data_IF_943855534880
#
_entry.id   IF_943855534880
#
_cell.length_a   1.000
_cell.length_b   1.000
_cell.length_c   1.000
_cell.angle_alpha   90.00
_cell.angle_beta   90.00
_cell.angle_gamma   90.00
#
_symmetry.space_group_name_H-M   'P 1'
#
loop_
_entity.id
_entity.type
_entity.pdbx_description
1 polymer ?
#
# COMPACT_ATOMS: atom_id res chain seq x y z
N UNK A 1 2.53 -6.81 -16.14
CA UNK A 1 3.31 -6.00 -17.24
C UNK A 1 4.46 -5.35 -16.39
N UNK A 2 5.55 -4.70 -17.30
CA UNK A 2 6.97 -4.26 -16.86
C UNK A 2 6.97 -3.18 -15.58
N UNK A 3 5.51 -2.97 -15.40
CA UNK A 3 6.14 -2.13 -13.93
C UNK A 3 6.05 -2.59 -12.58
N UNK A 4 5.81 -3.69 -12.69
CA UNK A 4 5.58 -4.82 -11.36
C UNK A 4 6.44 -5.76 -10.99
N UNK A 5 7.86 -5.65 -11.93
CA UNK A 5 8.44 -6.37 -11.38
C UNK A 5 9.54 -6.03 -10.20
N UNK A 6 10.15 -7.04 -9.66
CA UNK A 6 11.35 -6.51 -8.53
C UNK A 6 12.53 -5.37 -8.68
N UNK A 7 12.77 -5.22 -9.79
CA UNK A 7 13.51 -4.14 -10.02
C UNK A 7 12.73 -2.90 -10.02
N UNK A 8 12.09 -2.76 -10.53
CA UNK A 8 11.00 -1.62 -10.78
C UNK A 8 10.64 -1.23 -9.37
N UNK A 9 9.96 -2.00 -8.56
CA UNK A 9 9.06 -2.18 -7.17
C UNK A 9 10.33 -1.28 -6.10
N UNK A 10 11.98 -2.02 -6.45
CA UNK A 10 12.69 -1.20 -5.74
C UNK A 10 12.80 0.00 -6.03
N UNK A 11 12.99 0.24 -7.25
CA UNK A 11 13.42 1.67 -7.66
C UNK A 11 12.54 2.34 -7.26
N UNK A 12 11.37 2.54 -7.69
CA UNK A 12 9.97 3.10 -7.02
C UNK A 12 9.97 3.39 -5.67
N UNK A 13 10.14 2.28 -4.36
CA UNK A 13 10.00 2.27 -3.21
C UNK A 13 11.38 3.77 -2.97
N UNK A 14 12.61 3.14 -3.63
CA UNK A 14 13.46 4.36 -2.85
C UNK A 14 13.66 5.84 -3.90
N UNK A 15 13.09 5.45 -5.04
CA UNK A 15 12.62 7.66 -5.55
C UNK A 15 11.44 8.00 -4.60
N UNK A 16 10.74 6.88 -4.49
CA UNK A 16 9.42 7.79 -3.63
C UNK A 16 9.65 7.70 -1.83
N UNK A 17 10.76 7.91 -1.27
CA UNK A 17 11.50 8.52 -0.15
C UNK A 17 12.22 10.01 -0.51
N UNK A 18 12.60 10.24 -1.40
CA UNK A 18 13.33 11.53 -1.93
C UNK A 18 11.93 12.57 -1.61
N UNK A 19 12.02 13.20 -0.99
CA UNK A 19 11.13 14.42 -0.63
C UNK A 19 10.80 15.63 -1.30
N UNK A 20 11.51 15.72 -2.32
CA UNK A 20 11.56 16.76 -3.48
C UNK A 20 10.55 15.80 -4.34
N UNK A 21 10.54 14.60 -4.94
CA UNK A 21 9.54 13.83 -5.61
C UNK A 21 8.00 13.90 -4.92
N UNK A 22 8.05 13.54 -3.64
CA UNK A 22 6.71 13.54 -3.41
C UNK A 22 6.45 14.62 -2.94
N UNK A 23 6.60 15.42 -3.16
CA UNK A 23 6.40 17.18 -2.98
C UNK A 23 5.90 17.48 -4.27
N UNK A 24 6.73 17.10 -5.39
CA UNK A 24 6.03 17.61 -6.82
C UNK A 24 4.78 16.14 -7.21
N UNK A 25 4.71 15.13 -6.93
CA UNK A 25 3.63 14.26 -7.15
C UNK A 25 2.76 14.94 -6.27
N UNK A 26 2.34 14.75 -5.27
CA UNK A 26 1.07 15.45 -4.17
C UNK A 26 0.17 16.11 -4.72
N UNK A 27 0.69 17.38 -5.32
CA UNK A 27 -0.47 17.85 -6.11
C UNK A 27 -0.94 17.42 -7.70
N UNK A 28 -0.10 16.36 -8.08
CA UNK A 28 -0.48 15.71 -9.66
C UNK A 28 -2.03 14.33 -8.47
N UNK A 29 -1.24 13.95 -7.42
CA UNK A 29 -2.16 13.08 -7.24
C UNK A 29 -3.76 13.58 -6.48
N UNK A 30 -3.10 14.53 -5.71
CA UNK A 30 -5.37 15.54 -5.26
C UNK A 30 -6.01 15.86 -6.76
N UNK A 31 -5.17 15.97 -7.45
CA UNK A 31 -6.07 16.60 -8.90
C UNK A 31 -6.46 15.43 -9.59
N UNK A 32 -6.38 14.20 -9.54
CA UNK A 32 -6.80 12.92 -9.68
C UNK A 32 -7.97 12.68 -9.10
N UNK A 33 -8.08 12.86 -7.51
CA UNK A 33 -8.87 12.65 -6.78
C UNK A 33 -10.26 13.92 -6.36
N UNK A 34 -9.62 15.09 -7.30
CA UNK A 34 -10.59 16.42 -7.16
C UNK A 34 -11.92 16.09 -7.49
N UNK A 35 -12.04 15.50 -8.49
CA UNK A 35 -13.74 14.95 -9.39
C UNK A 35 -14.61 13.78 -8.79
N UNK A 36 -13.68 13.51 -7.27
CA UNK A 36 -14.66 11.92 -6.82
C UNK A 36 -14.58 11.13 -7.05
N UNK A 37 -15.63 10.14 -6.24
CA UNK A 37 -15.11 9.06 -6.78
C UNK A 37 -14.33 7.98 -7.28
N UNK A 38 -13.00 8.41 -6.46
CA UNK A 38 -11.81 7.51 -5.95
C UNK A 38 -11.54 6.68 -5.71
N UNK A 39 -10.97 5.54 -5.93
CA UNK A 39 -10.63 4.38 -4.76
C UNK A 39 -8.61 4.36 -4.82
N UNK A 40 -8.26 4.96 -4.12
CA UNK A 40 -6.80 5.32 -3.83
C UNK A 40 -5.86 4.23 -2.97
N UNK A 41 -4.76 3.43 -3.16
CA UNK A 41 -4.23 2.75 -2.63
C UNK A 41 -2.88 3.62 -2.50
N UNK A 42 -2.19 3.29 -1.33
CA UNK A 42 -0.79 3.68 -1.37
C UNK A 42 0.00 3.62 0.05
N UNK A 43 1.05 3.83 0.84
CA UNK A 43 1.20 4.25 1.69
C UNK A 43 0.93 5.29 3.07
N UNK A 44 0.68 6.35 2.06
CA UNK A 44 0.45 7.19 2.63
C UNK A 44 -0.94 8.61 2.39
N UNK A 45 -2.09 7.40 1.67
CA UNK A 45 -3.10 8.06 0.93
C UNK A 45 -4.20 8.83 1.65
N UNK A 46 -3.91 8.17 3.10
CA UNK A 46 -5.33 8.50 4.21
C UNK A 46 -4.80 9.33 5.15
N UNK A 47 -3.24 9.85 4.98
CA UNK A 47 -2.60 10.76 6.48
C UNK A 47 -2.15 11.88 5.44
N UNK A 48 -1.87 11.91 3.83
CA UNK A 48 -1.09 12.79 3.38
C UNK A 48 -1.61 13.17 2.11
N UNK A 49 -1.90 12.09 1.19
CA UNK A 49 -2.76 12.61 0.05
C UNK A 49 -4.02 13.11 -0.19
N UNK A 50 -5.14 12.13 0.35
CA UNK A 50 -6.54 12.32 1.18
C UNK A 50 -6.36 12.38 2.34
N UNK A 51 -6.45 13.04 3.30
CA UNK A 51 -6.67 12.94 4.87
C UNK A 51 -8.27 13.28 4.91
N UNK A 52 -8.91 14.29 3.85
CA UNK A 52 -10.53 14.19 3.98
C UNK A 52 -11.27 13.59 2.90
N UNK A 53 -10.52 12.28 3.18
CA UNK A 53 -11.08 10.73 2.51
C UNK A 53 -12.48 10.48 3.32
N UNK A 54 -13.77 10.23 2.46
CA UNK A 54 -14.79 9.72 3.21
C UNK A 54 -14.55 8.43 3.97
N UNK A 55 -13.89 7.81 3.68
CA UNK A 55 -13.58 6.10 3.84
C UNK A 55 -12.12 5.81 4.06
N UNK A 56 -11.61 5.51 5.29
CA UNK A 56 -10.04 4.88 5.10
C UNK A 56 -9.90 3.92 5.44
N UNK A 57 -9.08 2.93 5.05
CA UNK A 57 -9.03 1.36 5.34
C UNK A 57 -7.46 1.23 5.32
N UNK A 58 -6.67 1.04 6.44
CA UNK A 58 -5.68 0.42 7.12
C UNK A 58 -5.18 -0.94 7.00
N UNK A 59 -4.79 -2.09 5.74
CA UNK A 59 -4.97 -3.35 5.84
C UNK A 59 -3.44 -4.02 6.44
N UNK A 60 -3.24 -4.58 7.30
CA UNK A 60 -2.59 -5.14 7.94
C UNK A 60 -2.68 -6.52 7.56
N UNK A 61 -1.20 -7.17 7.79
CA UNK A 61 -1.01 -8.35 7.74
C UNK A 61 0.74 -8.89 8.23
N UNK A 62 0.18 -10.44 8.76
CA UNK A 62 1.67 -10.91 9.14
C UNK A 62 2.76 -11.17 8.45
N UNK A 63 4.24 -10.53 8.79
CA UNK A 63 4.99 -10.06 7.49
C UNK A 63 4.80 -11.47 6.87
N UNK A 64 5.11 -12.97 7.28
CA UNK A 64 4.86 -14.33 6.92
C UNK A 64 3.98 -14.36 6.16
N UNK A 65 2.97 -13.87 6.52
CA UNK A 65 1.94 -13.69 5.20
C UNK A 65 1.79 -13.19 3.86
N UNK A 66 2.27 -11.67 4.47
CA UNK A 66 2.72 -11.08 3.38
C UNK A 66 3.35 -11.38 2.04
N UNK A 67 4.56 -11.56 2.89
CA UNK A 67 6.26 -12.62 1.97
C UNK A 67 5.74 -14.10 1.33
N UNK A 68 4.45 -14.40 1.93
CA UNK A 68 3.90 -15.57 1.36
C UNK A 68 2.85 -15.31 -0.21
N UNK A 69 2.21 -14.39 0.23
CA UNK A 69 1.33 -13.89 -0.76
C UNK A 69 2.53 -13.06 -2.33
N UNK A 70 3.11 -12.67 -1.37
CA UNK A 70 4.02 -11.72 -2.98
C UNK A 70 4.68 -13.08 -3.22
N UNK A 71 5.33 -13.38 -2.80
CA UNK A 71 6.05 -14.56 -3.34
C UNK A 71 5.20 -15.77 -4.20
N UNK A 72 4.16 -15.88 -4.19
CA UNK A 72 3.20 -16.57 -4.90
C UNK A 72 2.89 -15.85 -6.17
N UNK A 73 2.92 -14.62 -5.96
CA UNK A 73 2.66 -13.63 -6.74
C UNK A 73 3.80 -13.42 -8.07
N UNK A 74 4.61 -13.56 -7.67
CA UNK A 74 6.03 -13.15 -8.44
C UNK A 74 6.17 -14.34 -9.06
N UNK A 75 5.96 -15.63 -8.48
CA UNK A 75 5.94 -16.77 -9.25
C UNK A 75 5.34 -17.25 -10.14
N UNK A 76 4.14 -17.31 -10.08
CA UNK A 76 2.60 -17.10 -10.78
C UNK A 76 2.88 -15.76 -11.90
N UNK A 77 3.54 -14.75 -11.75
CA UNK A 77 4.57 -13.98 -12.77
C UNK A 77 5.60 -14.56 -13.69
N UNK A 78 5.82 -15.73 -13.42
CA UNK A 78 6.97 -16.01 -14.58
C UNK A 78 8.41 -15.86 -13.89
N UNK A 79 8.14 -14.91 -12.64
CA UNK A 79 9.74 -14.35 -11.75
C UNK A 79 10.15 -16.18 -11.10
N UNK A 80 11.75 -15.93 -11.33
CA UNK A 80 12.59 -17.22 -10.78
C UNK A 80 13.07 -16.65 -9.10
N UNK A 81 12.05 -16.27 -8.03
CA UNK A 81 12.63 -15.68 -6.78
C UNK A 81 12.66 -16.76 -5.99
N UNK A 82 13.41 -16.54 -4.61
CA UNK A 82 13.46 -17.22 -3.69
C UNK A 82 12.84 -16.67 -2.60
N UNK A 83 12.04 -17.41 -2.03
CA UNK A 83 11.23 -16.93 -0.61
C UNK A 83 12.03 -15.73 0.40
N UNK A 84 13.09 -16.41 0.90
CA UNK A 84 14.00 -15.66 1.85
C UNK A 84 14.45 -14.20 0.95
N UNK A 85 14.61 -14.35 -0.11
CA UNK A 85 14.79 -12.96 -0.82
C UNK A 85 13.86 -12.17 -0.71
N UNK A 86 12.25 -12.62 -1.04
CA UNK A 86 10.98 -11.94 -1.23
C UNK A 86 10.81 -11.31 0.12
N UNK A 87 10.93 -12.33 1.47
CA UNK A 87 10.60 -12.04 2.80
C UNK A 87 11.83 -10.76 2.89
N UNK A 88 12.89 -10.77 2.87
CA UNK A 88 14.18 -9.37 3.34
C UNK A 88 13.79 -8.39 2.35
N UNK A 89 13.47 -8.75 1.39
CA UNK A 89 12.97 -7.16 0.08
C UNK A 89 11.74 -6.62 0.44
N UNK A 90 11.09 -7.49 1.44
CA UNK A 90 9.58 -6.96 1.78
C UNK A 90 9.72 -5.95 2.68
N UNK A 91 10.52 -6.75 4.09
CA UNK A 91 11.49 -6.08 5.32
C UNK A 91 11.77 -4.58 5.34
N UNK A 92 12.62 -4.69 4.23
CA UNK A 92 13.69 -3.83 4.30
C UNK A 92 12.53 -2.31 3.57
N UNK A 93 11.58 -3.24 2.33
CA UNK A 93 11.00 -1.69 1.88
C UNK A 93 10.09 -1.50 3.51
N UNK A 94 9.18 -2.48 3.95
CA UNK A 94 8.54 -2.14 4.91
C UNK A 94 9.16 -0.78 6.29
N UNK A 95 10.60 -1.36 6.59
CA UNK A 95 11.38 -0.88 7.46
C UNK A 95 11.62 0.89 6.97
N UNK A 96 12.12 0.84 5.41
CA UNK A 96 12.39 2.09 4.62
C UNK A 96 11.00 2.80 5.14
N UNK A 97 9.46 2.28 4.80
CA UNK A 97 8.22 2.88 4.42
C UNK A 97 8.36 3.49 5.90
N UNK A 98 8.37 2.73 6.60
CA UNK A 98 8.06 3.45 8.31
C UNK A 98 8.73 4.63 8.61
N UNK A 99 10.31 4.55 8.53
CA UNK A 99 11.17 5.66 9.40
C UNK A 99 11.26 6.61 8.22
N UNK A 100 10.95 7.26 7.23
CA UNK A 100 10.33 8.26 6.48
C UNK A 100 10.42 9.19 7.44
N UNK A 101 11.20 10.43 7.53
CA UNK A 101 10.52 11.67 7.85
C UNK A 101 9.21 12.27 7.76
N UNK A 102 9.31 12.15 5.74
CA UNK A 102 8.22 12.60 5.28
C UNK A 102 7.18 11.38 4.92
N UNK A 103 6.13 11.85 5.22
CA UNK A 103 5.04 10.86 5.00
C UNK A 103 5.29 9.54 5.16
N UNK A 104 5.47 8.78 6.80
CA UNK A 104 5.84 7.87 7.26
C UNK A 104 4.14 6.91 6.60
N UNK A 105 4.47 5.16 6.66
CA UNK A 105 3.57 4.43 6.80
C UNK A 105 3.09 4.16 7.94
N UNK A 106 1.85 5.05 8.35
CA UNK A 106 1.46 4.93 9.45
C UNK A 106 -0.15 5.10 8.89
N UNK A 107 -1.60 4.42 10.47
CA UNK A 107 -2.69 4.10 10.01
C UNK A 107 -3.15 6.02 10.02
N UNK A 108 -3.99 6.34 9.24
CA UNK A 108 -4.51 7.25 9.42
C UNK A 108 -5.29 7.64 11.36
N UNK A 109 -5.61 8.58 11.67
CA UNK A 109 -6.18 8.35 13.12
C UNK A 109 -7.28 7.20 12.89
N UNK A 110 -8.28 8.26 11.94
CA UNK A 110 -9.93 7.54 11.24
C UNK A 110 -9.71 6.35 10.45
N UNK A 111 -8.76 6.08 10.56
CA UNK A 111 -8.64 4.82 9.69
C UNK A 111 -9.16 3.38 10.19
N UNK A 112 -9.68 2.99 9.67
CA UNK A 112 -10.85 1.20 9.89
C UNK A 112 -9.11 0.34 9.84
N UNK A 113 -8.68 -0.06 10.71
CA UNK A 113 -7.60 -1.12 10.46
C UNK A 113 -8.32 -2.67 10.44
N UNK A 114 -7.89 -2.89 9.67
CA UNK A 114 -8.34 -4.34 9.57
C UNK A 114 -7.29 -5.39 8.74
N UNK A 115 -6.76 -6.56 10.13
CA UNK A 115 -6.04 -7.72 10.03
C UNK A 115 -6.44 -8.52 8.91
N UNK A 116 -5.72 -9.02 7.76
CA UNK A 116 -6.15 -9.33 6.92
C UNK A 116 -5.36 -10.92 7.17
N UNK A 117 -4.72 -10.95 7.74
CA UNK A 117 -3.53 -12.77 8.08
C UNK A 117 -4.41 -13.68 8.13
N UNK A 118 -5.78 -13.72 8.59
CA UNK A 118 -6.32 -15.12 8.17
C UNK A 118 -7.77 -14.75 7.23
N UNK A 119 -7.57 -13.23 6.08
CA UNK A 119 -8.62 -13.58 5.63
C UNK A 119 -8.16 -13.66 4.04
N UNK A 120 -9.24 -14.49 3.34
CA UNK A 120 -8.92 -14.48 1.68
C UNK A 120 -9.47 -13.19 1.43
N UNK A 121 -9.09 -12.08 -0.26
CA UNK A 121 -9.77 -11.23 -0.45
C UNK A 121 -10.53 -11.20 -0.61
N UNK A 122 -11.46 -12.05 -1.32
CA UNK A 122 -12.78 -11.94 -1.05
C UNK A 122 -14.09 -11.19 -0.11
N UNK A 123 -13.18 -12.22 1.08
CA UNK A 123 -14.38 -11.75 2.29
C UNK A 123 -13.13 -10.04 3.01
N UNK A 124 -12.07 -9.64 2.53
CA UNK A 124 -11.85 -8.28 3.51
C UNK A 124 -12.36 -7.60 2.16
N UNK A 125 -13.00 -7.50 0.67
CA UNK A 125 -13.32 -6.25 0.00
C UNK A 125 -15.03 -6.80 0.99
N UNK A 126 -15.56 -7.93 1.11
CA UNK A 126 -16.95 -7.65 1.36
C UNK A 126 -16.83 -7.20 2.75
N UNK A 127 -15.71 -7.09 3.68
CA UNK A 127 -15.81 -6.16 4.90
C UNK A 127 -15.50 -5.06 4.22
N UNK A 128 -14.94 -3.95 3.54
CA UNK A 128 -14.84 -2.74 3.25
C UNK A 128 -15.99 -2.27 2.82
N UNK A 129 -16.69 -3.04 1.60
CA UNK A 129 -17.73 -2.90 1.09
C UNK A 129 -19.12 -2.03 2.10
N UNK A 130 -19.16 -3.65 3.36
CA UNK A 130 -19.89 -3.11 4.36
C UNK A 130 -19.89 -1.92 5.01
N UNK A 131 -19.01 -1.28 5.94
CA UNK A 131 -17.89 -0.64 6.09
C UNK A 131 -18.37 0.88 5.23
N UNK A 132 -17.68 1.04 3.73
CA UNK A 132 -18.18 1.68 3.37
C UNK A 132 -19.94 2.26 3.37
N UNK A 133 -20.78 0.84 2.71
CA UNK A 133 -22.19 1.19 2.84
C UNK A 133 -22.94 1.63 3.65
N UNK A 134 -22.30 1.53 5.09
CA UNK A 134 -22.11 2.06 6.27
C UNK A 134 -22.58 3.37 6.40
N UNK A 135 -21.48 3.91 5.85
CA UNK A 135 -20.89 5.19 5.83
C UNK A 135 -21.32 6.34 4.74
N UNK A 136 -21.86 5.77 3.94
CA UNK A 136 -22.39 6.94 2.71
C UNK A 136 -23.81 6.60 2.41
#
# INVERSE_FOLDING_TARGET
GELRTPAVTALASMVSAIPAVREWLLPVQRQIGAEGCVVAEGRDIGTRVFPEADVKFFLEADAEVRATRRHRELVAAGHSVQFDQTKRDMTGRDDRDRSRTVAPLIPAPDAERIDTSSMPAEAVVEHMLAVITARL
#
